data_IF_864595744465
#
_entry.id   IF_864595744465
#
_cell.length_a   1.000
_cell.length_b   1.000
_cell.length_c   1.000
_cell.angle_alpha   90.00
_cell.angle_beta   90.00
_cell.angle_gamma   90.00
#
_symmetry.space_group_name_H-M   'P 1'
#
loop_
_entity.id
_entity.type
_entity.pdbx_description
1 polymer ?
#
# COMPACT_ATOMS: atom_id res chain seq x y z
N UNK A 1 1.70 -8.92 -23.25
CA UNK A 1 1.95 -7.18 -23.10
C UNK A 1 0.47 -6.85 -22.34
N UNK A 2 -0.55 -6.87 -23.24
CA UNK A 2 -1.49 -6.58 -22.81
C UNK A 2 -2.41 -6.82 -21.35
N UNK A 3 -1.91 -8.14 -21.02
CA UNK A 3 -2.23 -8.51 -19.52
C UNK A 3 -1.26 -7.99 -18.10
N UNK A 4 -0.27 -7.36 -18.66
CA UNK A 4 0.56 -6.35 -17.50
C UNK A 4 -0.01 -5.41 -17.25
N UNK A 5 -0.40 -4.46 -18.40
CA UNK A 5 -1.19 -3.45 -18.29
C UNK A 5 -1.95 -3.55 -17.85
N UNK A 6 -3.07 -4.44 -17.72
CA UNK A 6 -4.65 -4.94 -16.92
C UNK A 6 -4.04 -5.40 -15.26
N UNK A 7 -2.46 -5.80 -15.42
CA UNK A 7 -2.70 -6.45 -14.01
C UNK A 7 -2.27 -4.87 -13.34
N UNK A 8 -1.44 -3.90 -13.36
CA UNK A 8 -1.01 -2.57 -13.09
C UNK A 8 -2.22 -1.75 -12.82
N UNK A 9 -3.18 -1.68 -13.89
CA UNK A 9 -4.41 -0.98 -14.04
C UNK A 9 -5.12 -1.37 -12.98
N UNK A 10 -5.11 -2.66 -12.09
CA UNK A 10 -6.08 -3.07 -11.10
C UNK A 10 -5.49 -2.48 -10.13
N UNK A 11 -4.22 -2.72 -9.81
CA UNK A 11 -2.79 -2.50 -9.04
C UNK A 11 -3.39 -1.01 -8.13
N UNK A 12 -3.24 -0.71 -9.30
CA UNK A 12 -3.41 1.42 -8.66
C UNK A 12 -4.75 1.66 -8.26
N UNK A 13 -5.55 0.90 -9.02
CA UNK A 13 -7.00 1.14 -8.63
C UNK A 13 -7.58 0.73 -7.28
N UNK A 14 -6.95 -0.72 -6.68
CA UNK A 14 -7.42 -1.16 -5.48
C UNK A 14 -5.81 0.14 -4.36
N UNK A 15 -5.17 0.15 -5.18
CA UNK A 15 -4.02 1.55 -4.08
C UNK A 15 -5.14 3.05 -4.09
N UNK A 16 -5.64 3.29 -4.48
CA UNK A 16 -6.41 4.65 -4.96
C UNK A 16 -7.66 4.42 -4.40
N UNK A 17 -7.95 3.11 -3.63
CA UNK A 17 -9.23 2.83 -2.84
C UNK A 17 -8.86 2.86 -1.23
N UNK A 18 -7.28 1.92 -1.31
CA UNK A 18 -7.17 1.88 0.30
C UNK A 18 -6.29 2.89 0.92
N UNK A 19 -5.56 3.75 0.11
CA UNK A 19 -5.06 4.81 0.43
C UNK A 19 -5.12 5.98 1.40
N UNK A 20 -6.49 5.78 1.25
CA UNK A 20 -7.55 7.27 2.27
C UNK A 20 -7.79 6.66 3.73
N UNK A 21 -7.74 5.25 3.74
CA UNK A 21 -8.14 4.60 4.74
C UNK A 21 -7.13 4.30 5.58
N UNK A 22 -6.38 4.55 6.48
CA UNK A 22 -5.37 4.49 7.53
C UNK A 22 -5.25 3.05 8.27
N UNK A 23 -6.56 2.86 8.64
CA UNK A 23 -6.85 1.36 8.98
C UNK A 23 -6.34 0.45 8.13
N UNK A 24 -6.67 0.63 6.81
CA UNK A 24 -6.44 -0.42 5.83
C UNK A 24 -5.18 -0.84 4.99
N UNK A 25 -4.73 0.33 4.67
CA UNK A 25 -3.66 0.40 3.42
C UNK A 25 -1.93 0.24 4.32
N UNK A 26 -1.91 0.29 5.52
CA UNK A 26 -0.72 -1.16 6.13
C UNK A 26 -1.10 -2.28 5.95
N UNK A 27 -2.30 -3.11 6.30
CA UNK A 27 -2.68 -4.27 6.15
C UNK A 27 -2.08 -4.78 4.66
N UNK A 28 -3.16 -4.02 3.97
CA UNK A 28 -2.54 -4.32 2.48
C UNK A 28 -2.12 -4.35 1.94
N UNK A 29 -1.04 -3.04 2.34
CA UNK A 29 0.69 -3.28 2.10
C UNK A 29 1.73 -4.10 2.91
N UNK A 30 1.30 -5.27 3.34
CA UNK A 30 1.63 -6.10 4.39
C UNK A 30 2.67 -5.50 5.29
N UNK A 31 2.69 -4.39 6.33
CA UNK A 31 3.43 -3.73 7.16
C UNK A 31 2.64 -4.37 7.94
N UNK A 32 1.42 -4.58 8.44
CA UNK A 32 0.65 -5.00 9.69
C UNK A 32 0.02 -5.78 9.09
N UNK A 33 -0.78 -6.82 10.91
CA UNK A 33 -1.97 -7.31 10.44
C UNK A 33 -3.14 -6.89 11.06
N UNK A 34 -4.66 -6.71 10.54
CA UNK A 34 -5.46 -6.46 11.10
C UNK A 34 -5.83 -6.17 12.57
N UNK A 35 -5.19 -7.41 13.48
CA UNK A 35 -5.25 -7.17 14.80
C UNK A 35 -4.71 -6.08 15.95
N UNK A 36 -3.25 -6.11 14.58
CA UNK A 36 -1.92 -5.23 15.37
C UNK A 36 -2.49 -3.75 14.84
N UNK A 37 -3.09 -3.54 13.76
CA UNK A 37 -3.34 -1.98 13.54
C UNK A 37 -4.73 -1.73 14.18
N UNK A 38 -5.62 -2.53 14.95
CA UNK A 38 -6.87 -2.20 15.49
C UNK A 38 -6.42 -1.68 17.21
N UNK A 39 -5.22 -2.02 17.66
CA UNK A 39 -4.93 -1.48 19.04
C UNK A 39 -3.99 -0.72 18.72
N UNK A 40 -3.07 -0.43 17.88
CA UNK A 40 -2.26 1.15 17.46
C UNK A 40 -2.69 2.27 18.53
N UNK A 41 -1.68 2.82 18.93
CA UNK A 41 -2.39 4.59 19.05
C UNK A 41 -2.12 5.17 17.85
N UNK A 42 -3.04 6.87 17.69
CA UNK A 42 -2.84 7.28 16.60
C UNK A 42 -1.58 7.66 15.71
N UNK A 43 0.06 7.52 16.73
CA UNK A 43 1.12 8.24 16.50
C UNK A 43 1.67 7.42 15.74
N UNK A 44 1.35 5.84 16.38
CA UNK A 44 1.97 4.39 15.99
C UNK A 44 1.04 4.01 14.35
N UNK A 45 -0.26 4.35 14.26
CA UNK A 45 -1.14 4.65 13.25
C UNK A 45 -0.48 5.59 12.11
N UNK A 46 0.40 6.71 12.52
CA UNK A 46 0.84 7.68 11.49
C UNK A 46 2.41 6.57 11.33
N UNK A 47 2.99 6.43 12.02
CA UNK A 47 4.31 5.80 11.76
C UNK A 47 3.98 4.12 10.09
N UNK A 48 3.16 3.42 10.94
CA UNK A 48 2.73 2.38 9.70
C UNK A 48 2.14 2.78 8.64
N UNK A 49 1.70 3.77 8.68
CA UNK A 49 0.91 4.38 7.58
C UNK A 49 2.07 5.05 6.20
N UNK A 50 3.42 5.57 6.95
CA UNK A 50 3.94 5.97 6.55
C UNK A 50 4.82 5.01 5.70
N UNK A 51 5.15 3.97 6.40
CA UNK A 51 5.93 2.73 6.10
C UNK A 51 4.92 2.26 4.83
N UNK A 52 3.40 2.22 4.59
CA UNK A 52 2.91 1.64 3.82
C UNK A 52 3.12 2.27 2.33
N UNK A 53 3.09 3.71 2.53
CA UNK A 53 3.44 4.73 1.92
C UNK A 53 4.54 4.82 0.70
N UNK A 54 5.69 4.11 1.65
CA UNK A 54 6.98 4.24 1.19
C UNK A 54 7.01 2.73 0.64
N UNK A 55 6.52 1.65 0.94
CA UNK A 55 6.32 0.68 -0.05
C UNK A 55 5.90 0.80 -1.26
N UNK A 56 4.58 1.52 -1.41
CA UNK A 56 4.15 1.73 -2.64
C UNK A 56 4.78 2.61 -3.68
N UNK A 57 5.29 3.44 -2.90
CA UNK A 57 6.55 4.45 -4.14
C UNK A 57 7.59 3.41 -4.30
N UNK A 58 8.13 2.87 -3.48
CA UNK A 58 8.77 1.61 -4.05
C UNK A 58 8.82 1.08 -5.22
N UNK A 59 7.74 0.41 -4.81
CA UNK A 59 6.88 -0.76 -6.08
C UNK A 59 6.79 -0.23 -7.18
N UNK A 60 6.23 1.27 -7.41
CA UNK A 60 6.12 2.12 -8.36
C UNK A 60 7.59 2.40 -9.00
N UNK A 61 8.40 2.74 -8.10
CA UNK A 61 9.77 2.94 -8.92
C UNK A 61 10.03 1.59 -9.73
N UNK A 62 9.75 0.41 -8.72
CA UNK A 62 10.41 -1.31 -9.36
C UNK A 62 9.97 -1.17 -10.89
N UNK A 63 8.16 -0.75 -10.92
CA UNK A 63 7.55 -0.85 -12.02
C UNK A 63 8.34 -0.19 -13.10
N UNK A 64 8.49 1.16 -13.15
CA UNK A 64 9.40 1.86 -13.81
C UNK A 64 10.55 1.74 -14.12
N UNK A 65 11.34 1.16 -13.39
CA UNK A 65 12.67 0.91 -13.67
C UNK A 65 12.80 -0.71 -14.19
N UNK A 66 11.98 -1.38 -14.22
CA UNK A 66 11.95 -2.69 -14.45
C UNK A 66 11.70 -2.67 -16.68
N UNK A 67 11.70 -1.44 -17.04
CA UNK A 67 11.71 -1.33 -18.50
C UNK A 67 13.34 -1.43 -18.96
#
# INVERSE_FOLDING_TARGET
>A
MKNIEIVKERYFNLIEKVQNNKYHLPVFMNVCSYSDVKGMYYDELVEVNKIAQDKIEKQILELILSR
#
